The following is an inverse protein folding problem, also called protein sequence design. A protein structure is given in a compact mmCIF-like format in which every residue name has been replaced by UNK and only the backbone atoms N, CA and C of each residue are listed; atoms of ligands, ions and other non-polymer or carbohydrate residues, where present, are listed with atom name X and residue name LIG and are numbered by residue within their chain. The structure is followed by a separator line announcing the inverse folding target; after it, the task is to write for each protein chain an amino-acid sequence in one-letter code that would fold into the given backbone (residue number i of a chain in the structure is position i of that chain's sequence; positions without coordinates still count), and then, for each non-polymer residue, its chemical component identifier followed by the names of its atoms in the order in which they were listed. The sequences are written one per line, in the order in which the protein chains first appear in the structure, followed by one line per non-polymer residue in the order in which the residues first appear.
data_IF_907880017378
#
_entry.id   IF_907880017378
#
_cell.length_a   1.000
_cell.length_b   1.000
_cell.length_c   1.000
_cell.angle_alpha   90.00
_cell.angle_beta   90.00
_cell.angle_gamma   90.00
#
_symmetry.space_group_name_H-M   'P 1'
#
loop_
_entity.id
_entity.type
_entity.pdbx_description
1 polymer ?
#
# COMPACT_ATOMS: atom_id res chain seq x y z
N UNK A 1 -17.93 13.29 -2.13
CA UNK A 1 -18.48 12.07 -1.54
C UNK A 1 -17.41 11.00 -1.72
N UNK A 2 -16.24 11.26 -1.12
CA UNK A 2 -15.04 10.43 -1.33
C UNK A 2 -13.86 10.74 -0.39
N UNK A 3 -13.21 9.70 0.12
CA UNK A 3 -12.05 9.87 1.00
C UNK A 3 -10.82 9.02 0.52
N UNK A 4 -9.65 9.66 0.39
CA UNK A 4 -8.43 8.94 -0.01
C UNK A 4 -7.51 8.87 1.15
N UNK A 5 -6.74 7.83 1.24
CA UNK A 5 -5.83 7.85 2.36
C UNK A 5 -4.46 7.47 1.78
N UNK A 6 -3.36 8.13 2.19
CA UNK A 6 -2.03 7.82 1.61
C UNK A 6 -0.94 7.58 2.67
N UNK A 7 -0.41 6.33 2.67
CA UNK A 7 0.60 5.89 3.65
C UNK A 7 1.93 5.52 3.06
N UNK A 8 3.02 5.96 3.70
CA UNK A 8 4.35 5.61 3.18
C UNK A 8 5.47 5.31 4.19
N UNK A 9 6.29 4.29 3.86
CA UNK A 9 7.46 3.90 4.66
C UNK A 9 7.00 3.23 5.92
N UNK A 10 6.25 2.18 5.73
CA UNK A 10 5.57 1.47 6.79
C UNK A 10 6.49 0.68 7.78
N UNK A 11 6.04 0.61 9.04
CA UNK A 11 6.67 -0.06 10.18
C UNK A 11 6.08 -1.47 10.49
N UNK A 12 6.74 -2.27 11.35
CA UNK A 12 6.42 -3.64 11.82
C UNK A 12 4.99 -3.90 12.40
N UNK A 13 4.64 -5.22 12.45
CA UNK A 13 3.34 -5.89 12.84
C UNK A 13 2.31 -5.10 13.65
N UNK A 14 2.73 -4.42 14.71
CA UNK A 14 1.81 -3.64 15.52
C UNK A 14 1.00 -2.70 14.62
N UNK A 15 1.73 -1.98 13.77
CA UNK A 15 1.18 -1.05 12.79
C UNK A 15 0.34 -1.76 11.71
N UNK A 16 0.87 -2.87 11.13
CA UNK A 16 0.20 -3.61 10.03
C UNK A 16 -1.16 -4.17 10.43
N UNK A 17 -1.23 -4.72 11.65
CA UNK A 17 -2.45 -5.31 12.14
C UNK A 17 -3.47 -4.20 12.40
N UNK A 18 -3.03 -3.10 13.03
CA UNK A 18 -3.88 -1.94 13.29
C UNK A 18 -4.48 -1.36 12.01
N UNK A 19 -3.60 -1.14 11.04
CA UNK A 19 -3.98 -0.64 9.76
C UNK A 19 -5.02 -1.58 9.11
N UNK A 20 -4.73 -2.91 9.14
CA UNK A 20 -5.62 -3.98 8.64
C UNK A 20 -7.01 -3.90 9.19
N UNK A 21 -7.11 -3.51 10.46
CA UNK A 21 -8.39 -3.37 11.10
C UNK A 21 -9.14 -2.19 10.57
N UNK A 22 -8.43 -1.09 10.28
CA UNK A 22 -9.05 0.07 9.63
C UNK A 22 -9.52 -0.31 8.23
N UNK A 23 -8.66 -1.06 7.53
CA UNK A 23 -8.89 -1.56 6.17
C UNK A 23 -10.15 -2.39 6.11
N UNK A 24 -10.24 -3.31 7.08
CA UNK A 24 -11.36 -4.20 7.31
C UNK A 24 -12.67 -3.45 7.54
N UNK A 25 -12.66 -2.51 8.51
CA UNK A 25 -13.83 -1.70 8.86
C UNK A 25 -14.42 -1.04 7.64
N UNK A 26 -13.55 -0.38 6.87
CA UNK A 26 -13.91 0.36 5.66
C UNK A 26 -14.60 -0.47 4.59
N UNK A 27 -14.07 -1.68 4.33
CA UNK A 27 -14.65 -2.60 3.34
C UNK A 27 -16.10 -2.95 3.71
N UNK A 28 -16.29 -3.32 5.00
CA UNK A 28 -17.59 -3.66 5.62
C UNK A 28 -18.59 -2.55 5.45
N UNK A 29 -18.15 -1.35 5.78
CA UNK A 29 -19.04 -0.24 5.72
C UNK A 29 -19.43 0.00 4.28
N UNK A 30 -20.69 0.34 4.14
CA UNK A 30 -21.39 0.51 2.89
C UNK A 30 -20.67 1.38 1.89
N UNK A 31 -19.63 0.87 1.28
CA UNK A 31 -18.95 1.65 0.29
C UNK A 31 -18.04 0.82 -0.58
N UNK A 32 -17.48 1.51 -1.57
CA UNK A 32 -16.55 0.96 -2.55
C UNK A 32 -15.13 1.25 -2.11
N UNK A 33 -14.31 0.23 -1.95
CA UNK A 33 -12.92 0.47 -1.54
C UNK A 33 -11.98 0.08 -2.71
N UNK A 34 -11.45 1.09 -3.43
CA UNK A 34 -10.55 0.84 -4.57
C UNK A 34 -9.07 1.03 -4.19
N UNK A 35 -8.32 -0.06 -3.95
CA UNK A 35 -6.93 0.19 -3.54
C UNK A 35 -5.92 -0.09 -4.65
N UNK A 36 -4.87 0.78 -4.62
CA UNK A 36 -3.72 0.90 -5.51
C UNK A 36 -2.42 0.96 -4.66
N UNK A 37 -1.41 0.23 -5.14
CA UNK A 37 -0.17 0.04 -4.41
C UNK A 37 1.07 0.40 -5.27
N UNK A 38 1.98 1.22 -4.72
CA UNK A 38 3.17 1.60 -5.46
C UNK A 38 4.45 1.27 -4.70
N UNK A 39 5.38 0.67 -5.40
CA UNK A 39 6.66 0.39 -4.80
C UNK A 39 7.78 0.73 -5.72
N UNK A 40 8.84 1.27 -5.12
CA UNK A 40 9.98 1.69 -5.89
C UNK A 40 11.23 1.05 -5.30
N UNK A 41 11.99 0.35 -6.14
CA UNK A 41 13.19 -0.36 -5.70
C UNK A 41 14.44 0.35 -6.20
N UNK A 42 15.52 0.33 -5.41
CA UNK A 42 16.77 0.96 -5.83
C UNK A 42 18.02 0.15 -5.43
N UNK A 43 18.94 0.02 -6.38
CA UNK A 43 20.16 -0.74 -6.12
C UNK A 43 20.91 -1.07 -7.39
N UNK A 44 22.22 -1.23 -7.27
CA UNK A 44 23.09 -1.50 -8.42
C UNK A 44 23.01 -2.95 -8.95
N UNK A 45 22.55 -3.89 -8.10
CA UNK A 45 22.43 -5.31 -8.46
C UNK A 45 21.17 -5.51 -9.32
N UNK A 46 21.34 -5.25 -10.62
CA UNK A 46 20.27 -5.27 -11.62
C UNK A 46 19.58 -6.61 -11.77
N UNK A 47 20.35 -7.67 -11.59
CA UNK A 47 19.86 -9.04 -11.66
C UNK A 47 18.81 -9.30 -10.53
N UNK A 48 19.12 -8.78 -9.32
CA UNK A 48 18.23 -8.87 -8.13
C UNK A 48 16.92 -8.16 -8.37
N UNK A 49 17.02 -6.95 -8.93
CA UNK A 49 15.87 -6.13 -9.22
C UNK A 49 14.96 -6.79 -10.24
N UNK A 50 15.55 -7.42 -11.28
CA UNK A 50 14.76 -8.08 -12.30
C UNK A 50 13.95 -9.24 -11.76
N UNK A 51 14.48 -9.97 -10.77
CA UNK A 51 13.73 -11.06 -10.15
C UNK A 51 12.64 -10.53 -9.18
N UNK A 52 12.99 -9.46 -8.41
CA UNK A 52 12.06 -8.82 -7.48
C UNK A 52 10.81 -8.33 -8.26
N UNK A 53 11.04 -7.92 -9.51
CA UNK A 53 9.98 -7.57 -10.43
C UNK A 53 9.06 -8.75 -10.72
N UNK A 54 9.67 -9.85 -11.14
CA UNK A 54 9.03 -11.10 -11.56
C UNK A 54 8.23 -11.84 -10.47
N UNK A 55 8.67 -11.74 -9.22
CA UNK A 55 7.91 -12.36 -8.15
C UNK A 55 6.66 -11.55 -7.83
N UNK A 56 6.82 -10.22 -7.77
CA UNK A 56 5.66 -9.39 -7.49
C UNK A 56 4.68 -9.42 -8.70
N UNK A 57 5.19 -9.48 -9.97
CA UNK A 57 4.30 -9.57 -11.17
C UNK A 57 3.39 -10.80 -11.10
N UNK A 58 4.03 -12.02 -10.90
CA UNK A 58 3.35 -13.34 -10.82
C UNK A 58 2.33 -13.44 -9.67
N UNK A 59 2.75 -13.09 -8.44
CA UNK A 59 1.82 -13.08 -7.28
C UNK A 59 0.58 -12.21 -7.48
N UNK A 60 0.83 -10.93 -7.81
CA UNK A 60 -0.18 -9.91 -7.97
C UNK A 60 -1.01 -10.03 -9.27
N UNK A 61 -0.47 -10.73 -10.28
CA UNK A 61 -1.23 -10.97 -11.52
C UNK A 61 -2.29 -12.10 -11.34
N UNK A 62 -2.18 -12.87 -10.21
CA UNK A 62 -3.16 -13.91 -9.88
C UNK A 62 -4.46 -13.30 -9.32
N UNK A 63 -4.52 -11.96 -9.20
CA UNK A 63 -5.70 -11.24 -8.72
C UNK A 63 -6.36 -10.53 -9.93
N UNK A 64 -7.67 -10.19 -9.86
CA UNK A 64 -8.37 -9.57 -11.01
C UNK A 64 -7.97 -8.09 -11.10
N UNK A 65 -6.71 -7.92 -11.52
CA UNK A 65 -6.05 -6.66 -11.62
C UNK A 65 -4.92 -6.79 -12.62
N UNK A 66 -4.19 -5.70 -12.79
CA UNK A 66 -3.13 -5.64 -13.79
C UNK A 66 -1.88 -5.02 -13.18
N UNK A 67 -0.77 -5.13 -13.92
CA UNK A 67 0.52 -4.62 -13.45
C UNK A 67 1.25 -3.81 -14.52
N UNK A 68 1.86 -2.69 -14.08
CA UNK A 68 2.71 -1.85 -14.94
C UNK A 68 4.05 -1.47 -14.26
N UNK A 69 5.07 -1.23 -15.08
CA UNK A 69 6.37 -0.91 -14.50
C UNK A 69 7.35 -0.17 -15.45
N UNK A 70 8.40 0.40 -14.84
CA UNK A 70 9.43 1.07 -15.62
C UNK A 70 10.78 0.95 -14.88
N UNK A 71 11.87 0.95 -15.63
CA UNK A 71 13.17 0.93 -15.02
C UNK A 71 14.06 2.10 -15.46
N UNK A 72 14.17 3.15 -14.58
CA UNK A 72 14.98 4.34 -14.83
C UNK A 72 16.40 4.03 -14.36
N UNK A 73 17.05 3.13 -15.12
CA UNK A 73 18.41 2.64 -14.81
C UNK A 73 18.47 1.62 -13.62
N UNK A 74 18.59 2.18 -12.40
CA UNK A 74 18.69 1.39 -11.15
C UNK A 74 17.54 1.76 -10.22
N UNK A 75 16.41 2.16 -10.81
CA UNK A 75 15.23 2.57 -10.06
C UNK A 75 14.00 1.96 -10.73
N UNK A 76 13.40 0.99 -10.06
CA UNK A 76 12.28 0.23 -10.62
C UNK A 76 10.99 0.60 -9.98
N UNK A 77 10.06 1.03 -10.81
CA UNK A 77 8.77 1.48 -10.36
C UNK A 77 7.71 0.46 -10.70
N UNK A 78 6.88 0.15 -9.69
CA UNK A 78 5.77 -0.79 -9.90
C UNK A 78 4.39 -0.23 -9.40
N UNK A 79 3.41 -0.31 -10.28
CA UNK A 79 2.09 0.13 -9.96
C UNK A 79 1.09 -1.03 -10.10
N UNK A 80 0.59 -1.46 -8.96
CA UNK A 80 -0.39 -2.51 -8.95
C UNK A 80 -1.80 -1.96 -8.72
N UNK A 81 -2.74 -2.38 -9.58
CA UNK A 81 -4.14 -2.00 -9.40
C UNK A 81 -5.12 -3.22 -9.42
N UNK A 82 -6.29 -3.08 -8.79
CA UNK A 82 -7.37 -4.09 -8.85
C UNK A 82 -7.43 -5.14 -7.72
N UNK A 83 -6.47 -5.12 -6.80
CA UNK A 83 -6.38 -6.11 -5.70
C UNK A 83 -7.34 -5.90 -4.49
N UNK A 84 -7.93 -6.99 -3.94
CA UNK A 84 -8.70 -7.04 -2.68
C UNK A 84 -7.87 -6.50 -1.49
N UNK A 85 -8.40 -5.46 -0.81
CA UNK A 85 -7.88 -4.68 0.35
C UNK A 85 -7.25 -5.47 1.56
N UNK A 86 -7.86 -6.57 1.97
CA UNK A 86 -7.32 -7.41 3.05
C UNK A 86 -6.05 -8.20 2.64
N UNK A 87 -5.80 -8.32 1.34
CA UNK A 87 -4.60 -9.00 0.88
C UNK A 87 -3.50 -8.01 0.72
N UNK A 88 -3.85 -6.83 0.15
CA UNK A 88 -2.93 -5.71 -0.03
C UNK A 88 -1.88 -5.62 1.06
N UNK A 89 -2.33 -5.69 2.33
CA UNK A 89 -1.48 -5.63 3.52
C UNK A 89 -0.33 -6.65 3.49
N UNK A 90 -0.63 -7.84 2.96
CA UNK A 90 0.31 -8.95 2.88
C UNK A 90 1.32 -8.76 1.68
N UNK A 91 0.85 -8.16 0.54
CA UNK A 91 1.77 -7.87 -0.62
C UNK A 91 2.85 -6.86 -0.19
N UNK A 92 2.50 -5.99 0.79
CA UNK A 92 3.43 -5.05 1.44
C UNK A 92 4.55 -5.75 2.16
N UNK A 93 4.17 -6.78 2.96
CA UNK A 93 5.09 -7.62 3.72
C UNK A 93 6.07 -8.36 2.75
N UNK A 94 5.56 -8.81 1.58
CA UNK A 94 6.39 -9.53 0.58
C UNK A 94 7.45 -8.66 -0.12
N UNK A 95 7.11 -7.39 -0.38
CA UNK A 95 8.02 -6.42 -1.01
C UNK A 95 9.14 -5.91 -0.02
N UNK A 96 8.85 -5.96 1.30
CA UNK A 96 9.88 -5.65 2.32
C UNK A 96 10.83 -6.82 2.38
N UNK A 97 10.25 -8.03 2.39
CA UNK A 97 11.01 -9.25 2.39
C UNK A 97 12.04 -9.27 1.24
N UNK A 98 11.60 -8.87 0.02
CA UNK A 98 12.50 -8.80 -1.14
C UNK A 98 13.65 -7.75 -0.93
N UNK A 99 13.36 -6.63 -0.25
CA UNK A 99 14.39 -5.64 0.07
C UNK A 99 15.55 -6.25 0.87
N UNK A 100 15.20 -7.09 1.88
CA UNK A 100 16.23 -7.79 2.70
C UNK A 100 16.97 -8.90 1.95
N UNK A 101 16.21 -9.84 1.38
CA UNK A 101 16.76 -10.97 0.61
C UNK A 101 17.83 -10.53 -0.41
N UNK A 102 17.57 -9.41 -1.13
CA UNK A 102 18.50 -8.91 -2.13
C UNK A 102 19.41 -7.78 -1.68
N UNK A 103 19.32 -7.39 -0.41
CA UNK A 103 20.14 -6.31 0.15
C UNK A 103 20.04 -4.99 -0.73
N UNK A 104 18.79 -4.56 -1.04
CA UNK A 104 18.47 -3.37 -1.89
C UNK A 104 17.54 -2.39 -1.12
N UNK A 105 17.40 -1.16 -1.63
CA UNK A 105 16.59 -0.12 -0.96
C UNK A 105 15.17 0.00 -1.51
N UNK A 106 14.15 -0.12 -0.65
CA UNK A 106 12.78 -0.06 -1.17
C UNK A 106 11.88 0.88 -0.39
N UNK A 107 11.02 1.59 -1.14
CA UNK A 107 10.01 2.47 -0.57
C UNK A 107 8.60 1.99 -0.95
N UNK A 108 7.65 2.24 -0.07
CA UNK A 108 6.30 1.73 -0.29
C UNK A 108 5.17 2.76 -0.03
N UNK A 109 4.15 2.74 -0.90
CA UNK A 109 3.04 3.66 -0.77
C UNK A 109 1.60 3.07 -1.06
N UNK A 110 0.67 3.32 -0.11
CA UNK A 110 -0.70 2.83 -0.27
C UNK A 110 -1.70 3.90 -0.53
N UNK A 111 -2.50 3.67 -1.55
CA UNK A 111 -3.55 4.60 -1.91
C UNK A 111 -4.90 3.94 -1.81
N UNK A 112 -5.71 4.46 -0.92
CA UNK A 112 -7.04 3.94 -0.67
C UNK A 112 -8.05 4.86 -1.21
N UNK A 113 -8.87 4.40 -2.13
CA UNK A 113 -9.86 5.26 -2.75
C UNK A 113 -11.28 4.89 -2.30
N UNK A 114 -11.70 5.39 -1.13
CA UNK A 114 -13.01 5.09 -0.56
C UNK A 114 -14.12 5.94 -1.14
N UNK A 115 -15.20 5.31 -1.61
CA UNK A 115 -16.31 6.07 -2.21
C UNK A 115 -17.67 5.98 -1.45
N UNK A 116 -18.31 7.18 -1.19
CA UNK A 116 -19.67 7.36 -0.61
C UNK A 116 -19.91 7.13 0.91
N UNK A 117 -18.85 6.96 1.73
CA UNK A 117 -19.00 6.61 3.19
C UNK A 117 -19.48 7.73 4.16
N UNK A 118 -20.00 7.34 5.37
CA UNK A 118 -20.51 8.16 6.48
C UNK A 118 -19.49 9.13 7.02
N UNK A 119 -19.94 10.27 7.51
CA UNK A 119 -19.05 11.24 8.13
C UNK A 119 -18.48 10.71 9.47
N UNK A 120 -19.19 9.73 10.07
CA UNK A 120 -18.75 9.05 11.30
C UNK A 120 -17.56 8.14 11.03
N UNK A 121 -17.60 7.50 9.88
CA UNK A 121 -16.51 6.67 9.44
C UNK A 121 -15.30 7.57 9.10
N UNK A 122 -15.55 8.66 8.33
CA UNK A 122 -14.50 9.63 7.93
C UNK A 122 -13.73 10.19 9.14
N UNK A 123 -14.48 10.63 10.18
CA UNK A 123 -13.89 11.15 11.41
C UNK A 123 -13.12 10.08 12.16
N UNK A 124 -13.63 8.83 12.25
CA UNK A 124 -12.90 7.79 12.97
C UNK A 124 -11.61 7.42 12.27
N UNK A 125 -11.68 7.21 10.96
CA UNK A 125 -10.52 6.85 10.19
C UNK A 125 -9.50 7.94 10.21
N UNK A 126 -9.99 9.20 10.23
CA UNK A 126 -9.15 10.37 10.35
C UNK A 126 -8.40 10.29 11.64
N UNK A 127 -9.12 10.05 12.73
CA UNK A 127 -8.51 9.93 14.05
C UNK A 127 -7.53 8.78 14.14
N UNK A 128 -7.81 7.69 13.43
CA UNK A 128 -6.92 6.54 13.40
C UNK A 128 -5.67 6.84 12.58
N UNK A 129 -5.83 7.65 11.49
CA UNK A 129 -4.74 8.14 10.64
C UNK A 129 -3.90 9.18 11.41
N UNK A 130 -4.58 10.01 12.22
CA UNK A 130 -3.92 11.01 13.06
C UNK A 130 -3.06 10.27 14.09
N UNK A 131 -3.67 9.26 14.73
CA UNK A 131 -3.04 8.44 15.75
C UNK A 131 -1.80 7.70 15.26
N UNK A 132 -1.96 6.87 14.23
CA UNK A 132 -0.86 6.05 13.70
C UNK A 132 0.32 6.89 13.19
N UNK A 133 0.02 8.03 12.57
CA UNK A 133 1.08 8.90 12.11
C UNK A 133 2.02 9.22 13.25
N UNK A 134 1.42 9.63 14.38
CA UNK A 134 2.14 10.04 15.58
C UNK A 134 2.83 8.90 16.36
N UNK A 135 2.17 7.75 16.51
CA UNK A 135 2.82 6.65 17.25
C UNK A 135 4.03 6.11 16.55
N UNK A 136 3.90 5.91 15.24
CA UNK A 136 4.95 5.30 14.44
C UNK A 136 5.84 6.33 13.74
N UNK A 137 5.48 7.61 13.84
CA UNK A 137 6.32 8.68 13.32
C UNK A 137 6.56 8.54 11.80
N UNK A 138 5.47 8.37 11.01
CA UNK A 138 5.63 8.22 9.55
C UNK A 138 4.69 9.09 8.67
N UNK A 139 5.02 9.13 7.37
CA UNK A 139 4.27 9.80 6.30
C UNK A 139 2.78 9.44 6.23
N UNK A 140 1.91 10.26 6.79
CA UNK A 140 0.49 9.95 6.68
C UNK A 140 -0.31 11.14 6.27
N UNK A 141 -1.12 10.97 5.21
CA UNK A 141 -2.02 12.03 4.76
C UNK A 141 -3.35 11.48 4.24
N UNK A 142 -4.33 12.37 4.14
CA UNK A 142 -5.63 11.98 3.61
C UNK A 142 -6.38 13.17 2.94
N UNK A 143 -7.35 12.82 2.14
CA UNK A 143 -8.15 13.76 1.42
C UNK A 143 -9.60 13.42 1.50
N UNK A 144 -10.44 14.44 1.69
CA UNK A 144 -11.88 14.20 1.68
C UNK A 144 -12.55 15.08 0.67
N UNK A 145 -13.54 14.55 -0.09
CA UNK A 145 -14.34 15.34 -1.11
C UNK A 145 -15.84 15.30 -0.81
N UNK A 146 -16.58 16.30 -1.32
CA UNK A 146 -18.03 16.48 -1.07
C UNK A 146 -18.78 17.11 -2.28
#
# INVERSE_FOLDING_TARGET
MEMDIRFRGDDPEAYYKALREMIRQARKFAGTVTVTLIIRFRGDDLEALEKALKEMIRQARKFAGTVTYTLDGNDLEIRITGVPPQVILELVKEAIRLAKEFNITVTVELVIRITGVPEQVRKELAKEAERLAKEFNITVTYTIRL
#
